data_IF_241394883749
#
_entry.id   IF_241394883749
#
_cell.length_a   1.000
_cell.length_b   1.000
_cell.length_c   1.000
_cell.angle_alpha   90.00
_cell.angle_beta   90.00
_cell.angle_gamma   90.00
#
_symmetry.space_group_name_H-M   'P 1'
#
loop_
_entity.id
_entity.type
_entity.pdbx_description
1 polymer ?
#
# COMPACT_ATOMS: atom_id res chain seq x y z
N UNK A 1 -9.66 -11.19 12.29
CA UNK A 1 -8.47 -10.96 11.29
C UNK A 1 -7.29 -11.06 11.50
N UNK A 2 -6.05 -10.97 10.78
CA UNK A 2 -4.63 -11.33 11.63
C UNK A 2 -3.98 -9.96 11.14
N UNK A 3 -3.71 -8.97 11.97
CA UNK A 3 -2.56 -7.78 11.76
C UNK A 3 -0.83 -8.16 11.63
N UNK A 4 -0.06 -7.39 10.29
CA UNK A 4 1.49 -7.80 11.30
C UNK A 4 1.49 -9.07 10.57
N UNK A 5 0.76 -9.68 9.54
CA UNK A 5 0.94 -10.98 8.53
C UNK A 5 1.46 -9.94 7.64
N UNK A 6 2.60 -10.81 6.18
CA UNK A 6 2.90 -10.40 5.05
C UNK A 6 2.70 -11.49 4.88
N UNK A 7 2.53 -11.09 3.25
CA UNK A 7 2.17 -12.72 2.33
C UNK A 7 3.63 -12.80 1.62
N UNK A 8 4.43 -13.71 1.73
CA UNK A 8 5.56 -14.16 0.90
C UNK A 8 5.76 -14.82 -0.12
N UNK A 9 4.82 -15.33 -0.22
CA UNK A 9 4.35 -16.20 -1.52
C UNK A 9 3.15 -16.84 -2.33
N UNK A 10 2.80 -17.26 -3.35
CA UNK A 10 1.35 -17.54 -3.50
C UNK A 10 1.46 -18.51 -4.67
N UNK A 11 1.44 -19.37 -4.51
CA UNK A 11 0.93 -20.67 -5.46
C UNK A 11 -0.19 -21.01 -5.59
N UNK A 12 -1.07 -20.59 -7.12
CA UNK A 12 -2.29 -21.09 -7.67
C UNK A 12 -1.85 -23.03 -7.66
N UNK A 13 -3.11 -23.65 -7.15
CA UNK A 13 -3.17 -25.06 -7.62
C UNK A 13 -4.38 -25.35 -8.16
N UNK A 14 -4.57 -26.76 -8.82
CA UNK A 14 -5.77 -27.17 -9.54
C UNK A 14 -7.33 -27.02 -8.40
N UNK A 15 -7.05 -26.73 -7.52
CA UNK A 15 -8.41 -26.75 -6.55
C UNK A 15 -8.20 -25.92 -5.26
N UNK A 16 -7.07 -25.04 -5.27
CA UNK A 16 -6.90 -24.25 -4.10
C UNK A 16 -5.68 -23.31 -4.34
N UNK A 17 -5.58 -22.16 -3.23
CA UNK A 17 -4.68 -21.22 -3.77
C UNK A 17 -3.42 -21.94 -2.49
N UNK A 18 -2.39 -21.87 -2.27
CA UNK A 18 -1.38 -21.86 -1.00
C UNK A 18 -0.72 -20.56 -0.75
N UNK A 19 -0.78 -20.06 0.27
CA UNK A 19 -0.28 -19.00 0.48
C UNK A 19 0.87 -19.14 1.68
N UNK A 20 2.08 -18.63 1.54
CA UNK A 20 2.81 -18.95 2.71
C UNK A 20 2.88 -17.03 3.16
N UNK A 21 3.01 -17.09 4.26
CA UNK A 21 2.63 -15.91 5.56
C UNK A 21 3.65 -15.88 6.37
N UNK A 22 4.31 -14.87 6.55
CA UNK A 22 5.19 -14.31 8.00
C UNK A 22 4.33 -13.35 8.94
N UNK A 23 4.76 -13.79 10.19
CA UNK A 23 4.72 -13.09 11.26
C UNK A 23 5.36 -12.20 11.12
N UNK A 24 5.66 -10.64 11.11
CA UNK A 24 6.42 -9.50 10.72
C UNK A 24 7.15 -9.30 12.38
N UNK A 25 5.97 -10.12 13.29
CA UNK A 25 6.76 -9.71 14.85
C UNK A 25 7.70 -10.77 15.50
N UNK A 26 7.57 -11.64 14.73
CA UNK A 26 7.81 -12.94 15.02
C UNK A 26 9.20 -13.70 14.10
N UNK A 27 8.95 -13.29 12.77
CA UNK A 27 9.59 -14.05 11.72
C UNK A 27 9.03 -15.19 11.41
N UNK A 28 7.93 -16.03 11.96
CA UNK A 28 7.29 -16.85 11.99
C UNK A 28 7.04 -17.42 11.06
N UNK A 29 6.79 -18.59 9.86
CA UNK A 29 6.28 -19.08 8.94
C UNK A 29 5.10 -19.77 8.55
N UNK A 30 4.12 -19.36 8.18
CA UNK A 30 3.14 -20.02 8.01
C UNK A 30 2.61 -20.59 6.54
N UNK A 31 2.15 -21.47 6.56
CA UNK A 31 1.46 -21.98 5.17
C UNK A 31 -0.29 -21.94 5.39
N UNK A 32 -1.16 -21.33 4.54
CA UNK A 32 -2.05 -21.10 4.38
C UNK A 32 -2.62 -21.82 2.86
N UNK A 33 -3.76 -22.87 3.08
CA UNK A 33 -4.72 -22.99 1.96
C UNK A 33 -5.88 -22.50 1.97
N UNK A 34 -6.39 -22.13 1.30
CA UNK A 34 -7.87 -21.61 0.66
C UNK A 34 -8.23 -21.29 -0.79
N UNK A 35 -9.88 -21.96 -0.70
CA UNK A 35 -10.29 -21.94 -2.08
C UNK A 35 -9.91 -20.89 -3.44
N UNK A 36 -9.75 -19.33 -2.52
CA UNK A 36 -9.77 -18.37 -3.26
C UNK A 36 -8.88 -16.95 -2.38
N UNK A 37 -8.50 -16.13 -3.50
CA UNK A 37 -7.39 -15.06 -2.28
C UNK A 37 -7.68 -13.69 -3.27
N UNK A 38 -8.03 -13.07 -2.64
CA UNK A 38 -8.07 -11.43 -2.84
C UNK A 38 -6.84 -10.76 -2.73
N UNK A 39 -6.67 -10.05 -3.71
CA UNK A 39 -5.72 -9.10 -4.05
C UNK A 39 -6.38 -7.54 -3.11
N UNK A 40 -6.08 -7.16 -2.01
CA UNK A 40 -6.69 -6.06 -1.26
C UNK A 40 -5.07 -5.36 -0.90
N UNK A 41 -4.14 -5.86 -1.90
CA UNK A 41 -2.45 -5.09 -0.91
C UNK A 41 -2.36 -3.94 -1.15
N UNK A 42 -3.35 -3.09 -2.27
CA UNK A 42 -2.69 -1.95 -2.43
C UNK A 42 -1.90 -1.49 -3.89
N UNK A 43 -1.77 -0.29 -4.17
CA UNK A 43 -0.74 0.10 -5.31
C UNK A 43 0.44 -0.75 -5.59
N UNK A 44 0.72 -1.26 -4.71
CA UNK A 44 2.55 -2.02 -5.15
C UNK A 44 2.47 -3.31 -4.90
N UNK A 45 0.85 -4.06 -5.08
CA UNK A 45 0.27 -5.21 -4.89
C UNK A 45 1.10 -6.46 -5.38
N UNK A 46 1.66 -7.13 -3.96
CA UNK A 46 2.36 -8.69 -4.29
C UNK A 46 1.65 -9.54 -5.09
N UNK A 47 -0.14 -9.30 -4.50
CA UNK A 47 -0.54 -10.38 -5.34
C UNK A 47 -0.20 -10.31 -6.97
N UNK A 48 -0.60 -9.07 -6.98
CA UNK A 48 -0.46 -8.96 -8.41
C UNK A 48 1.07 -9.75 -9.23
N UNK A 49 1.72 -9.44 -8.41
CA UNK A 49 3.26 -9.28 -9.05
C UNK A 49 3.51 -10.63 -8.77
N UNK A 50 3.23 -11.95 -8.11
CA UNK A 50 3.24 -12.82 -7.92
C UNK A 50 2.56 -13.80 -9.05
N UNK A 51 1.65 -13.11 -9.40
CA UNK A 51 1.09 -13.41 -10.60
C UNK A 51 1.31 -13.25 -11.69
N UNK A 52 2.35 -12.25 -12.58
CA UNK A 52 3.47 -11.57 -13.32
C UNK A 52 1.94 -10.74 -14.12
N UNK A 53 1.02 -10.31 -13.30
CA UNK A 53 -0.06 -9.10 -13.99
C UNK A 53 0.72 -7.73 -14.04
N UNK A 54 0.67 -7.05 -15.21
CA UNK A 54 1.57 -6.18 -15.60
C UNK A 54 0.74 -5.18 -15.48
N UNK A 55 1.63 -3.99 -15.29
CA UNK A 55 0.31 -2.97 -15.44
C UNK A 55 1.43 -1.51 -16.58
N UNK A 56 1.25 -1.50 -17.78
CA UNK A 56 1.52 -1.34 -19.20
C UNK A 56 0.98 0.39 -18.54
N UNK A 57 2.61 1.45 -19.13
CA UNK A 57 1.89 3.07 -19.20
C UNK A 57 1.79 3.43 -17.56
N UNK A 58 2.67 2.97 -16.77
CA UNK A 58 2.47 3.40 -15.47
C UNK A 58 3.51 4.48 -15.28
N UNK A 59 3.08 5.89 -15.30
CA UNK A 59 4.13 6.88 -15.24
C UNK A 59 3.94 7.89 -14.09
N UNK A 60 4.84 8.29 -13.07
CA UNK A 60 5.22 9.12 -12.18
C UNK A 60 4.50 10.18 -12.73
N UNK A 61 2.97 10.73 -11.93
CA UNK A 61 2.55 11.70 -12.49
C UNK A 61 3.03 12.73 -11.19
N UNK A 62 3.39 12.50 -10.09
CA UNK A 62 4.17 13.61 -9.04
C UNK A 62 4.48 13.10 -7.87
N UNK A 63 5.65 13.69 -6.96
CA UNK A 63 5.62 13.03 -5.86
C UNK A 63 5.29 14.52 -4.86
N UNK A 64 4.37 13.50 -3.95
CA UNK A 64 3.50 14.04 -2.90
C UNK A 64 4.29 14.08 -1.90
N UNK A 65 4.63 15.13 -0.49
CA UNK A 65 5.00 15.36 0.44
C UNK A 65 3.66 15.52 1.31
N UNK A 66 3.37 14.80 2.52
CA UNK A 66 2.13 14.79 3.25
C UNK A 66 2.42 15.27 4.61
N UNK A 67 2.14 16.68 5.14
CA UNK A 67 1.68 16.57 6.53
C UNK A 67 0.65 16.50 6.79
N UNK A 68 0.72 15.66 8.48
CA UNK A 68 -0.23 16.07 9.58
C UNK A 68 -0.34 16.61 10.62
N UNK A 69 -0.69 18.06 10.74
CA UNK A 69 -0.37 18.77 11.70
C UNK A 69 -1.58 19.33 12.37
N UNK A 70 -1.99 19.08 14.05
CA UNK A 70 -2.70 19.57 14.74
C UNK A 70 -2.48 21.40 14.77
N UNK A 71 -3.14 22.17 14.18
CA UNK A 71 -2.88 23.57 15.24
C UNK A 71 -4.40 24.18 14.65
N UNK A 72 -4.55 25.14 15.83
CA UNK A 72 -5.25 26.36 15.54
C UNK A 72 -5.23 27.60 14.67
N UNK A 73 -5.35 27.45 13.37
CA UNK A 73 -5.15 28.27 12.34
C UNK A 73 -6.05 29.43 12.41
N UNK A 74 -7.43 29.39 12.93
CA UNK A 74 -7.62 30.28 13.66
C UNK A 74 -8.61 31.51 12.34
N UNK A 75 -8.72 32.86 12.37
CA UNK A 75 -8.95 33.58 11.01
C UNK A 75 -8.30 33.16 9.87
N UNK A 76 -6.68 32.63 9.88
CA UNK A 76 -6.09 32.77 8.74
C UNK A 76 -6.62 31.33 7.89
N UNK A 77 -7.01 30.43 8.39
CA UNK A 77 -8.15 29.33 7.65
C UNK A 77 -9.36 29.91 6.48
N UNK A 78 -9.92 31.18 7.24
CA UNK A 78 -10.99 31.60 6.29
C UNK A 78 -10.12 32.84 5.15
N UNK A 79 -9.10 33.03 5.60
CA UNK A 79 -8.88 34.28 4.89
C UNK A 79 -8.01 33.53 3.10
N UNK A 80 -6.87 32.83 3.78
CA UNK A 80 -6.34 32.23 3.01
C UNK A 80 -7.11 30.62 1.83
N UNK A 81 -8.17 29.87 2.17
CA UNK A 81 -9.56 29.44 1.66
C UNK A 81 -8.58 28.11 1.23
N UNK A 82 -7.71 27.93 1.39
CA UNK A 82 -6.55 26.40 0.99
C UNK A 82 -6.43 25.63 1.55
N UNK A 83 -6.91 24.41 0.79
CA UNK A 83 -6.73 23.06 1.15
C UNK A 83 -5.58 22.24 0.76
N UNK A 84 -4.41 23.00 0.22
CA UNK A 84 -3.37 22.39 -0.57
C UNK A 84 -2.10 23.57 -0.76
N UNK A 85 -1.85 23.06 -0.15
CA UNK A 85 -0.25 24.35 -0.36
C UNK A 85 0.52 23.20 -0.95
N UNK A 86 1.45 23.95 -1.78
CA UNK A 86 2.38 23.68 -2.74
C UNK A 86 3.89 23.96 -2.66
N UNK A 87 4.65 23.75 -1.68
CA UNK A 87 6.11 23.61 -1.26
C UNK A 87 6.61 23.72 -2.63
N UNK A 88 6.93 24.58 -3.45
CA UNK A 88 7.98 24.48 -4.56
C UNK A 88 9.79 24.89 -3.95
N UNK A 89 10.48 23.80 -3.53
CA UNK A 89 11.71 23.84 -3.23
C UNK A 89 12.61 23.92 -4.77
N UNK A 90 13.43 24.85 -5.00
CA UNK A 90 14.08 24.58 -5.90
C UNK A 90 16.06 24.53 -5.78
N UNK A 91 16.16 23.96 -4.86
CA UNK A 91 16.86 23.40 -4.27
C UNK A 91 17.41 21.24 -4.30
N UNK A 92 16.59 21.04 -3.99
CA UNK A 92 16.09 19.65 -4.69
C UNK A 92 15.99 19.25 -6.53
#
# INVERSE_FOLDING_TARGET
MRFGVRLAGLVPEADHVRAQVIDVATGEERRVRASHVVGADGASSDVRAALGVTMPGREVIGHLSTAFFRADLGPVLREWGTHMCFVRNDAV
#
